data_IF_646976312253
#
_entry.id   IF_646976312253
#
_cell.length_a   1.000
_cell.length_b   1.000
_cell.length_c   1.000
_cell.angle_alpha   90.00
_cell.angle_beta   90.00
_cell.angle_gamma   90.00
#
_symmetry.space_group_name_H-M   'P 1'
#
loop_
_entity.id
_entity.type
_entity.pdbx_description
1 polymer ?
#
# COMPACT_ATOMS: atom_id res chain seq x y z
N UNK A 1 -0.54 -13.29 9.24
CA UNK A 1 -1.14 -12.64 8.38
C UNK A 1 -2.45 -11.89 8.78
N UNK A 2 -2.71 -10.31 8.76
CA UNK A 2 -3.75 -9.78 9.44
C UNK A 2 -4.82 -9.89 8.72
N UNK A 3 -5.82 -10.01 9.38
CA UNK A 3 -7.29 -9.88 8.95
C UNK A 3 -7.56 -9.01 7.64
N UNK A 4 -6.87 -7.37 7.78
CA UNK A 4 -6.98 -6.73 6.86
C UNK A 4 -6.30 -7.07 5.37
N UNK A 5 -5.13 -7.68 5.89
CA UNK A 5 -4.89 -8.67 4.31
C UNK A 5 -5.08 -9.69 3.67
N UNK A 6 -5.62 -10.29 4.60
CA UNK A 6 -6.86 -11.41 4.23
C UNK A 6 -7.74 -11.09 3.78
N UNK A 7 -8.41 -10.05 3.91
CA UNK A 7 -9.54 -9.45 2.83
C UNK A 7 -9.25 -8.66 1.96
N UNK A 8 -7.71 -7.94 1.88
CA UNK A 8 -7.32 -7.11 0.56
C UNK A 8 -7.05 -8.35 -0.79
N UNK A 9 -6.15 -9.69 0.05
CA UNK A 9 -6.09 -10.81 -1.27
C UNK A 9 -7.02 -11.57 -1.43
N UNK A 10 -8.43 -11.38 -0.76
CA UNK A 10 -9.79 -12.42 -1.23
C UNK A 10 -10.06 -12.41 -2.32
N UNK A 11 -9.97 -11.24 -3.87
CA UNK A 11 -9.94 -10.99 -4.89
C UNK A 11 -9.13 -10.00 -5.30
N UNK A 12 -9.00 -9.70 -6.75
CA UNK A 12 -8.79 -8.66 -7.51
C UNK A 12 -8.20 -6.94 -6.85
N UNK A 13 -7.66 -5.90 -6.64
CA UNK A 13 -7.59 -4.81 -6.41
C UNK A 13 -8.42 -3.91 -7.03
N UNK A 14 -9.51 -4.06 -7.83
CA UNK A 14 -10.28 -3.51 -8.43
C UNK A 14 -10.76 -1.49 -8.15
N UNK A 15 -11.35 -1.25 -7.50
CA UNK A 15 -11.86 0.18 -7.43
C UNK A 15 -11.84 0.10 -5.67
N UNK A 16 -10.80 -0.51 -4.95
CA UNK A 16 -10.73 -0.42 -3.54
C UNK A 16 -9.96 1.11 -3.39
N UNK A 17 -10.59 2.12 -2.65
CA UNK A 17 -9.90 2.56 -1.78
C UNK A 17 -8.46 2.53 -0.75
N UNK A 18 -7.62 3.54 -1.08
CA UNK A 18 -6.03 3.29 -0.63
C UNK A 18 -6.39 3.04 0.56
N UNK A 19 -7.49 3.07 1.33
CA UNK A 19 -7.30 2.71 3.05
C UNK A 19 -7.90 1.21 3.34
N UNK A 20 -7.84 0.28 2.03
CA UNK A 20 -8.23 -1.17 2.38
C UNK A 20 -6.88 -1.60 2.19
N UNK A 21 -5.22 -0.82 1.74
CA UNK A 21 -4.41 -1.28 1.65
C UNK A 21 -3.73 -1.78 3.71
N UNK A 22 -3.59 -2.84 3.48
CA UNK A 22 -2.85 -3.24 4.85
C UNK A 22 -1.68 -2.13 5.76
N UNK A 23 -1.56 -2.04 6.76
CA UNK A 23 -1.00 -1.19 7.54
C UNK A 23 -1.40 0.47 6.79
N UNK A 24 -2.03 0.77 6.29
CA UNK A 24 -3.05 2.14 5.97
C UNK A 24 -3.26 2.58 6.96
N UNK A 25 -3.29 3.31 7.90
CA UNK A 25 -3.78 4.09 9.02
C UNK A 25 -4.66 5.15 8.68
N UNK A 26 -5.67 5.56 9.20
CA UNK A 26 -6.12 6.87 8.88
C UNK A 26 -5.60 8.41 8.65
N UNK A 27 -5.01 8.37 9.30
CA UNK A 27 -3.97 9.34 9.46
C UNK A 27 -3.36 9.58 7.73
N UNK A 28 -2.30 8.20 7.56
CA UNK A 28 -1.93 8.06 6.58
C UNK A 28 -2.65 7.70 5.08
N UNK A 29 -3.77 7.57 5.16
CA UNK A 29 -4.93 7.55 3.94
C UNK A 29 -5.00 8.86 3.61
N UNK A 30 -5.15 10.22 4.86
CA UNK A 30 -5.75 11.33 4.16
C UNK A 30 -4.53 11.96 3.38
N UNK A 31 -2.86 12.09 4.28
CA UNK A 31 -1.78 11.92 3.92
C UNK A 31 -1.54 11.48 2.05
N UNK A 32 -1.97 10.49 2.19
CA UNK A 32 -1.66 9.83 0.53
C UNK A 32 -3.07 10.26 -0.49
N UNK A 33 -4.28 9.99 -0.04
CA UNK A 33 -5.55 11.17 -0.83
C UNK A 33 -4.91 12.52 -1.27
N UNK A 34 -4.62 13.22 -0.17
CA UNK A 34 -3.75 14.41 -0.57
C UNK A 34 -2.78 14.75 -1.73
N UNK A 35 -2.22 13.30 -1.91
CA UNK A 35 -1.26 13.71 -2.65
C UNK A 35 -1.53 12.91 -4.06
N UNK A 36 -2.78 12.28 -4.59
CA UNK A 36 -3.43 12.06 -5.12
C UNK A 36 -3.61 10.82 -5.31
N UNK A 37 -3.09 9.48 -4.30
CA UNK A 37 -3.54 8.31 -4.22
C UNK A 37 -4.53 7.80 -3.00
N UNK A 38 -5.82 8.34 -3.88
CA UNK A 38 -6.97 7.63 -3.37
C UNK A 38 -7.48 6.55 -3.70
N UNK A 39 -7.17 5.87 -4.72
CA UNK A 39 -7.01 4.45 -5.02
C UNK A 39 -5.68 3.06 -4.80
N UNK A 40 -6.30 2.00 -4.18
CA UNK A 40 -5.07 1.55 -3.73
C UNK A 40 -4.54 0.88 -5.29
N UNK A 41 -4.83 1.00 -6.60
CA UNK A 41 -4.29 0.71 -7.76
C UNK A 41 -3.25 1.65 -8.07
N UNK A 42 -3.33 2.91 -7.72
CA UNK A 42 -2.72 3.98 -7.28
C UNK A 42 -1.60 4.09 -6.70
N UNK A 43 -1.36 3.40 -5.49
CA UNK A 43 -0.43 3.20 -4.62
C UNK A 43 0.58 1.97 -5.13
N UNK A 44 -0.07 0.75 -5.66
CA UNK A 44 0.32 -0.34 -6.39
C UNK A 44 0.98 0.24 -7.61
N UNK A 45 0.63 1.04 -8.05
CA UNK A 45 1.37 1.59 -9.38
C UNK A 45 2.84 1.75 -9.00
N UNK A 46 2.63 2.82 -7.97
CA UNK A 46 4.12 3.55 -7.17
C UNK A 46 5.00 2.08 -6.67
N UNK A 47 4.81 1.23 -6.06
CA UNK A 47 5.32 0.37 -5.36
C UNK A 47 5.91 -0.51 -7.22
N UNK A 48 5.34 -0.37 -8.38
CA UNK A 48 5.06 -1.12 -9.19
C UNK A 48 6.57 -0.72 -9.91
N UNK A 49 6.68 1.25 -9.86
CA UNK A 49 7.35 1.83 -10.79
C UNK A 49 8.90 2.04 -10.13
N UNK A 50 8.73 1.31 -8.49
CA UNK A 50 10.17 1.00 -7.44
C UNK A 50 10.33 0.09 -8.14
N UNK A 51 10.03 -0.89 -9.01
CA UNK A 51 10.09 -2.29 -9.38
C UNK A 51 9.80 -3.39 -8.28
N UNK A 52 9.05 -3.00 -7.32
CA UNK A 52 8.59 -4.19 -6.33
C UNK A 52 9.63 -4.19 -5.24
N UNK A 53 10.48 -3.10 -4.96
CA UNK A 53 11.52 -3.06 -4.29
C UNK A 53 11.05 -2.60 -2.68
N UNK A 54 10.43 -3.28 -1.84
CA UNK A 54 9.86 -3.27 -0.72
C UNK A 54 10.93 -1.66 0.20
N UNK A 55 12.21 -1.89 0.07
CA UNK A 55 13.21 -0.98 0.81
C UNK A 55 12.93 0.46 0.28
N UNK A 56 13.04 0.34 -0.74
CA UNK A 56 12.97 2.16 -1.32
C UNK A 56 11.30 2.28 -1.75
N UNK A 57 10.41 1.79 -1.50
CA UNK A 57 8.81 2.06 -1.46
C UNK A 57 8.69 2.28 0.14
N UNK A 58 9.06 2.03 1.18
CA UNK A 58 9.21 1.74 2.74
C UNK A 58 9.74 3.18 2.66
N UNK A 59 10.44 3.93 2.42
CA UNK A 59 11.78 5.36 2.36
C UNK A 59 10.72 6.39 2.21
N UNK A 60 10.49 5.84 0.26
CA UNK A 60 9.35 6.73 -0.27
C UNK A 60 7.96 6.88 0.64
N UNK A 61 7.39 5.40 1.13
CA UNK A 61 6.23 6.06 2.28
C UNK A 61 6.01 7.01 3.03
N UNK A 62 7.44 6.79 3.88
CA UNK A 62 8.09 7.63 5.30
C UNK A 62 7.95 8.92 4.22
N UNK A 63 8.75 9.17 3.50
CA UNK A 63 9.67 10.46 3.41
C UNK A 63 9.17 11.49 2.92
N UNK A 64 8.40 10.67 1.79
CA UNK A 64 6.88 11.73 1.26
C UNK A 64 5.70 11.54 1.25
N UNK A 65 5.16 10.83 2.14
CA UNK A 65 3.86 10.23 2.56
C UNK A 65 3.47 10.33 4.38
N UNK A 66 4.46 10.77 5.06
CA UNK A 66 4.49 10.32 6.25
C UNK A 66 3.89 9.30 6.73
N UNK A 67 4.22 8.18 6.41
CA UNK A 67 3.74 6.68 7.14
C UNK A 67 5.22 6.48 8.13
N UNK A 68 4.61 6.00 9.08
CA UNK A 68 5.54 5.35 10.03
C UNK A 68 6.30 4.15 9.55
N UNK A 69 7.27 3.53 10.13
CA UNK A 69 8.24 2.08 10.14
C UNK A 69 6.99 0.93 9.81
N UNK A 70 6.20 0.98 10.77
CA UNK A 70 5.70 0.07 10.80
C UNK A 70 4.64 -0.01 9.54
N UNK A 71 3.52 0.98 9.47
CA UNK A 71 2.61 1.17 8.39
C UNK A 71 3.27 0.88 6.94
N UNK A 72 4.91 1.34 6.92
CA UNK A 72 5.53 1.28 5.19
C UNK A 72 5.97 -0.07 5.58
N UNK A 73 6.37 -0.84 6.86
CA UNK A 73 6.92 -2.07 6.29
C UNK A 73 5.13 -3.24 6.15
N UNK A 74 4.18 -2.89 6.66
CA UNK A 74 2.76 -3.58 6.25
C UNK A 74 2.15 -3.70 5.25
N UNK A 75 2.37 -2.08 4.83
CA UNK A 75 1.73 -2.25 3.11
C UNK A 75 2.55 -2.25 2.03
N UNK A 76 3.97 -2.57 2.60
CA UNK A 76 4.71 -2.86 1.47
C UNK A 76 5.12 -4.48 1.33
N UNK A 77 4.29 -4.84 2.29
CA UNK A 77 4.37 -6.46 2.41
C UNK A 77 2.61 -6.79 1.66
N UNK A 78 1.83 -6.14 2.26
CA UNK A 78 0.14 -6.24 1.48
C UNK A 78 0.46 -6.12 -0.20
N UNK A 79 1.35 -5.33 -0.38
CA UNK A 79 1.08 -5.03 -2.22
C UNK A 79 2.04 -6.09 -2.69
N UNK A 80 3.30 -6.59 -1.78
CA UNK A 80 4.31 -7.40 -2.62
C UNK A 80 2.95 -8.94 -2.78
N UNK A 81 2.54 -9.16 -1.26
CA UNK A 81 1.95 -10.62 -1.46
C UNK A 81 0.60 -10.31 -2.43
N UNK A 82 0.03 -9.32 -2.60
CA UNK A 82 -1.18 -8.93 -3.93
C UNK A 82 -0.43 -9.27 -5.56
N UNK A 83 0.83 -8.65 -5.60
CA UNK A 83 1.48 -9.37 -6.79
C UNK A 83 1.70 -10.48 -6.82
N UNK A 84 1.99 -11.37 -5.91
CA UNK A 84 2.13 -12.84 -6.05
C UNK A 84 1.08 -13.47 -6.22
N UNK A 85 -0.21 -12.40 -5.70
CA UNK A 85 -1.65 -13.61 -5.82
C UNK A 85 -2.07 -13.43 -7.28
N UNK A 86 -1.58 -12.20 -7.61
CA UNK A 86 -2.31 -11.77 -8.69
C UNK A 86 -1.61 -10.84 -10.51
N UNK A 87 -0.47 -11.15 -9.88
CA UNK A 87 0.94 -10.03 -11.10
C UNK A 87 1.55 -11.22 -11.27
#
# INVERSE_FOLDING_TARGET
MSPRLRAFLSEPIGEKDVCWVDGVSHELAINLVTKGFNKAYILLGQFLLMHKNQVEFQKWLICCCGATECEAQQSSNCLKEWCACFL
#
